data_IF_463519614453
#
_entry.id   IF_463519614453
#
_cell.length_a   1.000
_cell.length_b   1.000
_cell.length_c   1.000
_cell.angle_alpha   90.00
_cell.angle_beta   90.00
_cell.angle_gamma   90.00
#
_symmetry.space_group_name_H-M   'P 1'
#
loop_
_entity.id
_entity.type
_entity.pdbx_description
1 polymer ?
#
# COMPACT_ATOMS: atom_id res chain seq x y z
N UNK A 1 -63.22 -8.59 -30.14
CA UNK A 1 -62.36 -8.89 -29.22
C UNK A 1 -60.85 -9.23 -30.58
N UNK A 2 -59.69 -8.65 -30.63
CA UNK A 2 -58.46 -9.05 -30.43
C UNK A 2 -57.25 -8.24 -29.49
N UNK A 3 -56.33 -8.83 -28.65
CA UNK A 3 -55.74 -9.02 -27.71
C UNK A 3 -54.65 -7.60 -28.10
N UNK A 4 -54.47 -7.06 -26.92
CA UNK A 4 -53.34 -5.67 -27.22
C UNK A 4 -51.92 -6.64 -25.88
N UNK A 5 -50.86 -6.32 -27.28
CA UNK A 5 -50.19 -6.90 -26.56
C UNK A 5 -48.86 -5.89 -26.73
N UNK A 6 -48.49 -5.18 -25.64
CA UNK A 6 -47.67 -4.06 -25.31
C UNK A 6 -46.24 -5.06 -25.04
N UNK A 7 -45.51 -4.33 -26.56
CA UNK A 7 -44.19 -5.01 -25.90
C UNK A 7 -42.84 -3.70 -25.02
N UNK A 8 -42.69 -4.02 -24.06
CA UNK A 8 -41.89 -3.63 -23.45
C UNK A 8 -40.59 -3.42 -23.74
N UNK A 9 -40.08 -2.00 -24.14
CA UNK A 9 -38.95 -2.08 -24.59
C UNK A 9 -37.68 -1.64 -23.47
N UNK A 10 -37.26 -2.57 -22.98
CA UNK A 10 -36.13 -2.33 -21.90
C UNK A 10 -35.14 -1.62 -22.39
N UNK A 11 -35.07 0.25 -22.20
CA UNK A 11 -33.68 0.77 -22.66
C UNK A 11 -32.72 0.42 -21.71
N UNK A 12 -31.68 -0.02 -22.13
CA UNK A 12 -30.15 -0.57 -21.48
C UNK A 12 -29.91 0.68 -21.07
N UNK A 13 -29.68 1.14 -20.08
CA UNK A 13 -28.95 2.13 -18.95
C UNK A 13 -27.71 2.28 -19.29
N UNK A 14 -27.35 3.36 -20.25
CA UNK A 14 -25.82 3.36 -20.59
C UNK A 14 -25.22 4.05 -19.28
N UNK A 15 -24.32 3.34 -18.84
CA UNK A 15 -23.30 3.42 -18.43
C UNK A 15 -22.23 4.58 -18.82
N UNK A 16 -22.55 5.84 -18.18
CA UNK A 16 -21.69 6.91 -18.66
C UNK A 16 -20.01 6.36 -17.85
N UNK A 17 -19.41 6.42 -18.68
CA UNK A 17 -17.74 6.33 -18.10
C UNK A 17 -17.50 7.66 -18.18
N UNK A 18 -17.26 8.21 -16.45
CA UNK A 18 -16.58 9.25 -15.68
C UNK A 18 -14.98 9.17 -16.04
N UNK A 19 -15.07 10.17 -17.50
CA UNK A 19 -13.13 9.85 -17.57
C UNK A 19 -12.44 10.65 -16.37
N UNK A 20 -11.15 9.92 -16.07
CA UNK A 20 -10.49 10.08 -14.99
C UNK A 20 -9.47 11.14 -15.46
N UNK A 21 -10.23 12.45 -15.39
CA UNK A 21 -9.18 13.75 -15.05
C UNK A 21 -9.60 14.35 -13.64
N UNK A 22 -10.04 13.48 -12.29
CA UNK A 22 -10.41 14.34 -11.45
C UNK A 22 -9.68 13.87 -10.23
N UNK A 23 -8.67 13.06 -10.12
CA UNK A 23 -7.96 12.67 -9.17
C UNK A 23 -6.25 13.16 -9.17
N UNK A 24 -6.07 13.90 -10.06
CA UNK A 24 -5.15 14.88 -9.91
C UNK A 24 -5.01 16.27 -9.45
N UNK A 25 -6.30 16.72 -9.62
CA UNK A 25 -7.55 18.22 -9.12
C UNK A 25 -7.69 17.76 -7.39
N UNK A 26 -8.10 16.90 -7.57
CA UNK A 26 -8.36 16.39 -5.95
C UNK A 26 -6.99 16.70 -4.97
N UNK A 27 -5.87 16.79 -5.20
CA UNK A 27 -4.89 16.95 -4.29
C UNK A 27 -4.85 18.54 -4.34
N UNK A 28 -5.26 19.77 -5.15
CA UNK A 28 -4.32 20.41 -5.53
C UNK A 28 -5.23 22.09 -5.53
N UNK A 29 -6.82 21.41 -4.98
CA UNK A 29 -7.86 22.68 -4.71
C UNK A 29 -8.38 22.85 -3.53
N UNK A 30 -7.77 21.58 -2.43
CA UNK A 30 -8.02 21.51 -0.81
C UNK A 30 -7.64 23.02 -0.63
N UNK A 31 -7.23 23.76 -0.96
CA UNK A 31 -7.00 24.93 -0.67
C UNK A 31 -7.97 25.64 0.59
N UNK A 32 -8.08 24.93 1.29
CA UNK A 32 -9.17 25.99 2.23
C UNK A 32 -9.40 25.52 3.67
N UNK A 33 -8.94 24.91 4.84
CA UNK A 33 -9.37 24.50 5.94
C UNK A 33 -9.38 23.19 6.31
N UNK A 34 -8.23 22.21 5.97
CA UNK A 34 -7.88 21.07 6.69
C UNK A 34 -7.30 21.36 8.32
N UNK A 35 -8.26 22.21 9.20
CA UNK A 35 -7.65 21.99 10.58
C UNK A 35 -8.10 20.70 11.09
N UNK A 36 -7.16 20.21 11.27
CA UNK A 36 -7.10 19.01 12.03
C UNK A 36 -8.50 17.69 12.23
N UNK A 37 -8.45 17.34 10.42
CA UNK A 37 -9.18 16.44 10.32
C UNK A 37 -8.97 14.72 11.02
N UNK A 38 -7.63 15.01 11.33
CA UNK A 38 -7.75 13.64 12.67
C UNK A 38 -6.78 14.51 13.60
N UNK A 39 -6.66 13.76 14.85
CA UNK A 39 -6.10 14.03 15.97
C UNK A 39 -4.33 13.75 16.01
N UNK A 40 -3.72 12.95 15.01
CA UNK A 40 -2.59 12.33 14.86
C UNK A 40 -2.99 11.16 13.73
N UNK A 41 -1.34 10.73 13.02
CA UNK A 41 -1.22 9.78 11.87
C UNK A 41 -0.29 9.01 12.52
N UNK A 42 -0.68 7.67 12.44
CA UNK A 42 0.38 6.72 12.19
C UNK A 42 0.61 5.57 11.52
N UNK A 43 1.50 5.13 11.46
CA UNK A 43 2.46 4.62 9.96
C UNK A 43 3.12 3.16 10.34
N UNK A 44 1.84 2.09 9.64
CA UNK A 44 2.62 0.54 9.94
C UNK A 44 2.69 -0.25 8.00
N UNK A 45 3.71 -0.55 8.01
CA UNK A 45 4.21 -1.23 6.89
C UNK A 45 5.88 -1.74 6.49
N UNK A 46 5.95 -1.39 5.05
CA UNK A 46 7.22 -1.73 4.70
C UNK A 46 8.28 -0.62 3.79
N UNK A 47 9.19 -1.01 3.35
CA UNK A 47 9.90 0.32 2.92
C UNK A 47 9.28 0.82 2.26
N UNK A 48 8.03 0.92 1.62
CA UNK A 48 7.50 2.12 0.97
C UNK A 48 6.85 3.43 1.86
N UNK A 49 7.02 2.60 3.05
CA UNK A 49 6.21 3.78 4.43
C UNK A 49 7.40 4.29 5.11
N UNK A 50 8.95 3.63 5.40
CA UNK A 50 9.73 3.62 6.24
C UNK A 50 10.56 4.87 6.12
N UNK A 51 10.81 5.51 7.47
CA UNK A 51 10.89 7.00 7.24
C UNK A 51 12.68 6.64 8.26
N UNK A 52 13.03 5.34 8.35
CA UNK A 52 14.77 5.24 8.59
C UNK A 52 14.81 4.64 10.02
N UNK A 53 14.22 3.45 9.75
CA UNK A 53 14.34 2.35 10.60
C UNK A 53 15.74 1.85 10.85
N UNK A 54 16.54 1.45 9.94
CA UNK A 54 17.76 1.98 9.90
C UNK A 54 18.58 2.61 10.12
N UNK A 55 18.22 3.66 10.43
CA UNK A 55 19.94 5.21 9.87
C UNK A 55 20.86 4.86 10.99
N UNK A 56 20.69 4.22 12.14
CA UNK A 56 21.83 3.80 13.19
C UNK A 56 22.43 2.27 12.80
N UNK A 57 21.76 1.85 11.85
CA UNK A 57 22.99 0.64 11.25
C UNK A 57 23.67 0.75 9.92
N UNK A 58 22.74 1.68 8.99
CA UNK A 58 23.28 1.65 7.54
C UNK A 58 23.18 3.86 7.61
N UNK A 59 24.51 3.47 6.52
CA UNK A 59 24.84 5.54 6.49
C UNK A 59 23.62 5.95 5.88
N UNK A 60 23.41 6.90 6.13
CA UNK A 60 22.28 7.99 5.82
C UNK A 60 20.59 7.90 6.29
N UNK A 61 20.00 8.46 5.94
CA UNK A 61 18.57 8.20 6.44
C UNK A 61 17.92 7.20 6.61
N UNK A 62 18.62 6.03 5.78
CA UNK A 62 18.28 4.70 5.49
C UNK A 62 16.78 4.63 5.21
N UNK A 63 16.12 5.38 4.54
CA UNK A 63 14.76 5.31 3.51
C UNK A 63 14.59 4.76 2.39
N UNK A 64 13.48 4.07 2.17
CA UNK A 64 14.19 3.41 0.33
C UNK A 64 13.54 4.28 -0.37
N UNK A 65 14.21 5.28 -0.60
CA UNK A 65 14.21 6.48 -1.97
C UNK A 65 15.35 7.13 -2.43
N UNK A 66 15.44 7.97 -2.88
CA UNK A 66 16.50 8.66 -3.83
C UNK A 66 17.53 9.21 -2.77
N UNK A 67 17.54 9.09 -1.69
CA UNK A 67 18.53 9.76 -0.70
C UNK A 67 19.19 10.87 -0.93
N UNK A 68 19.24 12.05 0.22
CA UNK A 68 18.26 12.32 1.37
C UNK A 68 16.71 12.56 1.17
N UNK A 69 15.96 12.39 -0.15
CA UNK A 69 14.59 12.42 -0.05
C UNK A 69 13.64 11.72 0.73
N UNK A 70 12.42 12.10 1.25
CA UNK A 70 11.54 11.33 2.22
C UNK A 70 10.63 10.31 1.41
N UNK A 71 10.36 9.56 2.16
CA UNK A 71 9.30 8.44 1.63
C UNK A 71 7.93 9.45 1.89
N UNK A 72 7.33 8.47 0.69
CA UNK A 72 5.72 9.54 0.87
C UNK A 72 5.35 9.98 2.28
N UNK A 73 4.94 9.47 2.97
CA UNK A 73 4.93 9.72 4.71
C UNK A 73 5.25 10.76 5.29
N UNK A 74 6.26 11.28 5.25
CA UNK A 74 6.52 12.44 5.71
C UNK A 74 5.87 13.80 5.25
N UNK A 75 5.68 13.98 3.84
CA UNK A 75 4.78 15.25 2.91
C UNK A 75 3.52 14.76 3.13
N UNK A 76 2.83 13.44 3.38
CA UNK A 76 1.26 13.06 4.12
C UNK A 76 1.12 13.80 5.45
N UNK A 77 1.94 13.00 6.28
CA UNK A 77 1.83 14.00 7.59
C UNK A 77 1.92 15.01 7.67
N UNK A 78 2.51 16.56 6.78
CA UNK A 78 2.91 17.10 6.61
C UNK A 78 1.29 18.15 6.31
N UNK A 79 1.24 17.63 5.11
CA UNK A 79 -0.18 18.09 4.20
C UNK A 79 -1.43 17.89 5.55
N UNK A 80 -0.90 17.03 6.35
CA UNK A 80 -2.26 17.04 7.32
C UNK A 80 -1.92 17.62 8.91
N UNK A 81 -0.88 18.22 8.72
CA UNK A 81 -0.62 19.17 9.69
C UNK A 81 0.30 18.53 10.77
N UNK A 82 0.93 17.57 9.96
CA UNK A 82 1.59 16.69 11.49
C UNK A 82 3.04 16.10 10.76
N UNK A 83 3.74 15.29 11.34
CA UNK A 83 4.96 14.43 11.02
C UNK A 83 4.92 13.27 11.27
N UNK A 84 5.67 12.71 10.34
CA UNK A 84 6.29 11.51 10.44
C UNK A 84 7.28 11.22 10.98
N UNK A 85 7.45 10.58 12.06
CA UNK A 85 8.39 10.61 12.94
C UNK A 85 9.31 8.60 13.61
N UNK A 86 10.03 8.40 12.64
CA UNK A 86 10.44 7.07 12.52
C UNK A 86 10.68 6.39 13.78
N UNK A 87 10.55 5.34 14.09
CA UNK A 87 10.80 4.39 15.29
C UNK A 87 11.89 3.67 14.59
N UNK A 88 12.93 3.91 15.44
CA UNK A 88 14.42 3.88 15.32
C UNK A 88 15.65 2.31 15.48
N UNK A 89 15.76 1.56 15.01
CA UNK A 89 16.22 0.31 15.82
C UNK A 89 18.05 0.87 16.92
N UNK A 90 17.50 0.30 17.87
CA UNK A 90 18.14 0.43 18.95
C UNK A 90 18.09 1.73 19.90
N UNK A 91 17.18 2.37 19.34
CA UNK A 91 16.31 3.61 19.99
C UNK A 91 15.45 3.40 21.06
N UNK A 92 15.27 4.11 22.25
CA UNK A 92 13.72 4.22 22.79
C UNK A 92 12.77 4.13 21.22
N UNK A 93 11.67 3.40 21.65
CA UNK A 93 10.20 3.19 20.96
C UNK A 93 9.35 4.86 20.69
N UNK A 94 10.05 5.70 20.53
CA UNK A 94 9.62 6.66 20.18
C UNK A 94 9.48 7.22 18.82
N UNK A 95 8.03 7.87 17.98
CA UNK A 95 7.59 7.99 17.04
C UNK A 95 6.39 7.41 16.29
N UNK A 96 5.78 7.96 15.52
CA UNK A 96 4.82 7.49 14.50
C UNK A 96 4.62 6.41 13.60
N UNK A 97 6.02 6.50 13.08
CA UNK A 97 6.50 5.87 11.60
C UNK A 97 7.06 3.93 12.15
N UNK A 98 5.80 3.69 12.06
CA UNK A 98 6.51 1.96 12.86
C UNK A 98 7.09 0.76 11.24
N UNK A 99 6.54 1.56 10.19
CA UNK A 99 7.13 0.82 9.06
C UNK A 99 8.48 0.61 8.83
N UNK A 100 8.69 -0.43 8.58
CA UNK A 100 10.47 -1.03 9.01
C UNK A 100 10.95 -1.69 6.87
N UNK A 101 11.45 -1.49 6.43
CA UNK A 101 11.62 -1.39 5.16
C UNK A 101 12.10 -3.37 5.15
N UNK A 102 11.73 -4.05 4.18
CA UNK A 102 11.54 -5.78 4.35
C UNK A 102 10.12 -5.86 5.18
N UNK A 103 9.30 -5.52 5.75
CA UNK A 103 8.12 -6.07 6.52
C UNK A 103 7.32 -6.81 5.73
N UNK A 104 7.05 -8.06 6.08
CA UNK A 104 6.19 -8.57 5.30
C UNK A 104 4.53 -8.81 6.62
N UNK A 105 3.52 -9.33 5.57
CA UNK A 105 2.12 -8.71 6.52
C UNK A 105 2.21 -9.13 7.48
N UNK A 106 2.40 -10.89 8.13
CA UNK A 106 2.41 -11.27 9.37
C UNK A 106 3.62 -12.11 9.81
N UNK A 107 4.54 -12.62 8.65
CA UNK A 107 5.74 -13.14 9.12
C UNK A 107 6.89 -12.16 9.28
N UNK A 108 7.48 -12.04 9.99
CA UNK A 108 8.74 -11.70 10.56
C UNK A 108 10.05 -12.11 10.14
N UNK A 109 10.62 -11.00 9.35
CA UNK A 109 11.89 -10.81 8.77
C UNK A 109 13.28 -10.75 9.23
N UNK A 110 14.41 -10.73 8.96
CA UNK A 110 15.39 -10.62 9.51
C UNK A 110 16.59 -9.70 8.31
N UNK A 111 16.61 -8.60 8.76
CA UNK A 111 17.51 -7.52 8.35
C UNK A 111 19.25 -8.30 7.95
N UNK A 112 20.37 -8.41 7.52
CA UNK A 112 21.81 -8.51 7.88
C UNK A 112 22.35 -8.22 8.78
N UNK A 113 23.12 -9.12 9.39
CA UNK A 113 23.55 -8.85 10.95
C UNK A 113 22.54 -9.02 12.14
N UNK A 114 21.60 -9.93 11.68
CA UNK A 114 20.84 -10.25 12.72
C UNK A 114 19.71 -9.56 13.51
N UNK A 115 19.31 -7.91 12.78
CA UNK A 115 19.06 -7.37 12.94
C UNK A 115 16.95 -7.50 12.55
N UNK A 116 15.87 -7.91 13.61
CA UNK A 116 14.63 -7.78 13.53
C UNK A 116 14.13 -6.95 12.46
N UNK A 117 13.37 -7.67 11.71
CA UNK A 117 12.69 -6.67 11.10
C UNK A 117 10.82 -7.17 11.10
N UNK A 118 10.19 -6.07 12.02
CA UNK A 118 8.59 -6.85 12.27
C UNK A 118 7.64 -6.84 11.30
N UNK A 119 7.01 -7.65 11.16
CA UNK A 119 5.68 -7.74 10.12
C UNK A 119 4.85 -6.92 10.70
N UNK A 120 4.10 -6.61 9.63
CA UNK A 120 2.97 -5.88 9.96
C UNK A 120 1.82 -5.20 11.06
N UNK A 121 2.23 -6.86 11.28
CA UNK A 121 0.71 -7.36 12.29
C UNK A 121 1.70 -6.66 13.89
N UNK A 122 2.86 -7.49 13.77
CA UNK A 122 3.89 -7.51 15.07
C UNK A 122 3.98 -5.87 15.31
N UNK A 123 4.52 -4.66 14.21
CA UNK A 123 4.52 -3.26 14.19
C UNK A 123 3.09 -2.88 14.61
N UNK A 124 1.85 -3.34 14.47
CA UNK A 124 0.71 -3.06 15.67
C UNK A 124 0.57 -3.10 16.46
N UNK A 125 0.77 -4.80 16.88
CA UNK A 125 0.36 -4.87 18.07
C UNK A 125 1.71 -4.35 19.12
N UNK A 126 2.95 -4.26 18.75
CA UNK A 126 3.84 -3.61 19.62
C UNK A 126 3.32 -1.82 20.20
N UNK A 127 2.07 -1.48 18.75
CA UNK A 127 1.92 -0.02 19.18
C UNK A 127 0.73 0.09 20.46
N UNK A 128 0.37 -0.89 19.97
CA UNK A 128 -1.22 -1.38 21.09
C UNK A 128 -0.49 -1.39 22.23
N UNK A 129 0.35 -2.28 22.87
CA UNK A 129 0.77 -2.39 24.08
C UNK A 129 1.57 -1.55 24.64
N UNK A 130 2.28 -0.24 24.07
CA UNK A 130 2.45 0.89 24.91
C UNK A 130 1.76 2.00 24.39
N UNK A 131 0.56 2.01 24.07
CA UNK A 131 0.22 3.00 23.32
C UNK A 131 -1.38 2.79 23.50
N UNK A 132 -2.54 3.92 23.77
CA UNK A 132 -4.03 3.81 23.74
C UNK A 132 -4.15 4.52 21.74
N UNK A 133 -4.98 3.48 21.11
CA UNK A 133 -5.26 4.16 19.76
C UNK A 133 -6.10 5.33 20.10
N UNK A 134 -5.94 6.38 19.06
CA UNK A 134 -6.75 7.48 18.94
C UNK A 134 -7.96 7.18 18.37
N UNK A 135 -9.06 7.04 18.67
CA UNK A 135 -10.37 6.89 18.01
C UNK A 135 -10.16 8.19 16.73
N UNK A 136 -9.98 9.06 17.18
CA UNK A 136 -9.57 10.27 15.84
C UNK A 136 -8.69 10.75 15.70
N UNK A 137 -6.95 9.58 15.49
CA UNK A 137 -6.45 9.30 14.90
C UNK A 137 -6.69 8.61 13.38
N UNK A 138 -5.77 9.02 12.44
CA UNK A 138 -5.74 7.89 11.13
C UNK A 138 -4.13 7.23 11.16
N UNK A 139 -4.91 5.82 10.66
CA UNK A 139 -3.63 4.50 10.95
C UNK A 139 -3.87 4.21 9.45
N UNK A 140 -2.35 4.65 8.98
CA UNK A 140 -1.94 3.51 7.33
C UNK A 140 -1.32 2.46 7.74
N UNK A 141 -1.86 1.24 7.17
CA UNK A 141 -1.38 0.04 7.22
C UNK A 141 -1.20 -0.57 5.90
N UNK A 142 0.32 -0.36 5.17
CA UNK A 142 0.73 -0.75 3.85
C UNK A 142 1.79 -1.60 3.84
N UNK A 143 1.69 -3.21 3.60
CA UNK A 143 2.24 -4.22 3.73
C UNK A 143 1.69 -5.31 2.37
N UNK A 144 2.69 -6.28 2.07
CA UNK A 144 2.34 -7.34 1.60
C UNK A 144 3.00 -7.05 -0.23
N UNK A 145 3.88 -6.18 -0.22
CA UNK A 145 4.93 -6.34 -1.91
C UNK A 145 5.84 -6.96 -1.23
N UNK A 146 6.18 -7.30 -0.24
CA UNK A 146 7.41 -8.48 0.60
C UNK A 146 6.83 -9.89 0.34
N UNK A 147 6.02 -10.46 0.61
CA UNK A 147 5.03 -11.47 0.27
C UNK A 147 4.64 -11.96 -1.05
N UNK A 148 4.82 -10.78 -1.75
CA UNK A 148 4.45 -10.88 -3.18
C UNK A 148 5.98 -11.53 -3.48
N UNK A 149 6.85 -10.46 -3.03
CA UNK A 149 8.52 -11.22 -3.29
C UNK A 149 8.96 -12.41 -2.96
N UNK A 150 8.39 -12.37 -2.11
CA UNK A 150 8.50 -14.10 -1.16
C UNK A 150 7.96 -15.36 -1.87
N UNK A 151 6.93 -14.71 -2.17
CA UNK A 151 5.93 -15.97 -3.38
C UNK A 151 6.57 -16.33 -4.76
N UNK A 152 7.27 -14.90 -5.17
CA UNK A 152 7.95 -15.32 -6.43
C UNK A 152 9.21 -16.19 -6.15
N UNK A 153 9.65 -16.40 -4.94
CA UNK A 153 10.78 -16.93 -4.74
C UNK A 153 10.77 -18.06 -4.83
N UNK A 154 9.66 -18.42 -3.91
CA UNK A 154 8.78 -20.15 -3.77
C UNK A 154 7.58 -20.41 -4.40
N UNK A 155 7.53 -20.39 -5.81
CA UNK A 155 6.67 -20.49 -6.45
C UNK A 155 5.50 -21.91 -5.95
N UNK A 156 6.40 -22.90 -5.37
CA UNK A 156 5.80 -24.13 -4.66
C UNK A 156 4.80 -23.34 -3.64
N UNK A 157 5.16 -22.61 -2.62
CA UNK A 157 4.28 -22.37 -1.82
C UNK A 157 4.15 -20.59 -2.11
N UNK A 158 3.66 -20.35 -3.02
CA UNK A 158 2.94 -18.72 -3.70
C UNK A 158 1.69 -18.51 -3.16
N UNK A 159 0.89 -19.47 -3.30
CA UNK A 159 -0.33 -19.60 -3.02
C UNK A 159 -0.69 -19.12 -1.66
N UNK A 160 -0.07 -19.92 -0.94
CA UNK A 160 -0.24 -20.47 0.70
C UNK A 160 0.32 -18.87 1.26
N UNK A 161 1.50 -18.27 0.77
CA UNK A 161 2.38 -17.43 1.22
C UNK A 161 1.11 -15.48 0.91
N UNK A 162 0.47 -15.42 -0.36
CA UNK A 162 -0.44 -14.91 -0.51
C UNK A 162 -1.71 -14.97 -0.18
N UNK A 163 -2.12 -15.84 0.11
CA UNK A 163 -3.46 -15.76 0.80
C UNK A 163 -3.09 -15.54 2.82
N UNK A 164 -2.21 -15.89 3.31
CA UNK A 164 -1.42 -15.64 4.85
C UNK A 164 -1.23 -14.31 4.83
N UNK A 165 -0.45 -13.90 3.82
CA UNK A 165 -0.30 -12.13 3.69
C UNK A 165 -1.83 -11.49 3.71
N UNK A 166 -2.86 -11.75 2.81
CA UNK A 166 -4.39 -11.44 2.83
C UNK A 166 -4.89 -11.39 4.71
N UNK A 167 -4.73 -12.46 5.19
CA UNK A 167 -5.06 -13.14 6.48
C UNK A 167 -4.76 -11.89 7.21
N UNK A 168 -3.50 -12.16 7.62
CA UNK A 168 -3.01 -11.03 8.25
C UNK A 168 -2.76 -9.91 8.03
N UNK A 169 -3.22 -9.40 7.02
CA UNK A 169 -3.42 -7.85 6.56
C UNK A 169 -4.92 -7.56 7.46
N UNK A 170 -5.83 -7.84 7.36
CA UNK A 170 -7.10 -8.33 7.72
C UNK A 170 -7.44 -8.31 9.09
N UNK A 171 -6.81 -9.31 9.73
CA UNK A 171 -5.93 -9.58 10.97
C UNK A 171 -5.53 -8.07 12.04
N UNK A 172 -4.53 -7.18 11.00
CA UNK A 172 -4.30 -6.04 11.48
C UNK A 172 -4.89 -4.84 11.65
N UNK A 173 -5.75 -5.12 10.49
CA UNK A 173 -6.64 -4.08 10.65
C UNK A 173 -8.08 -4.39 11.53
N UNK A 174 -8.43 -5.27 12.05
CA UNK A 174 -9.42 -5.92 12.73
C UNK A 174 -8.71 -5.16 14.19
N UNK A 175 -7.61 -5.30 14.04
CA UNK A 175 -6.58 -5.40 15.85
C UNK A 175 -6.59 -4.08 16.02
N UNK A 176 -6.43 -2.89 14.84
CA UNK A 176 -6.63 -1.43 15.06
C UNK A 176 -8.08 -0.97 15.66
N UNK A 177 -9.37 -1.69 14.61
CA UNK A 177 -10.68 -1.43 15.16
C UNK A 177 -10.93 -1.94 16.17
N UNK A 178 -10.44 -3.36 16.82
CA UNK A 178 -11.26 -3.77 17.97
C UNK A 178 -10.53 -2.84 19.42
N UNK A 179 -9.80 -1.91 18.96
CA UNK A 179 -8.75 -1.27 19.72
C UNK A 179 -9.08 0.37 19.79
N UNK A 180 -10.27 0.81 18.93
CA UNK A 180 -10.90 2.08 18.78
C UNK A 180 -10.26 2.58 17.63
N UNK A 181 -9.87 1.97 16.53
CA UNK A 181 -9.36 3.01 15.52
C UNK A 181 -10.81 3.50 14.58
N UNK A 182 -11.02 4.58 14.35
CA UNK A 182 -12.19 4.81 12.86
C UNK A 182 -11.67 5.44 11.74
N UNK A 183 -10.04 5.11 11.84
CA UNK A 183 -9.78 6.04 10.35
C UNK A 183 -8.32 5.08 10.11
N UNK A 184 -8.73 3.88 8.92
CA UNK A 184 -7.44 3.40 8.63
C UNK A 184 -7.37 3.42 6.95
N UNK A 185 -6.30 4.01 6.30
CA UNK A 185 -5.88 4.00 5.19
C UNK A 185 -5.26 2.77 5.08
N UNK A 186 -5.49 2.37 3.58
CA UNK A 186 -5.22 1.02 3.28
C UNK A 186 -4.85 1.39 1.95
N UNK A 187 -3.38 1.41 1.38
CA UNK A 187 -2.98 1.34 0.05
C UNK A 187 -3.00 0.36 -0.95
N UNK A 188 -3.48 -0.26 -1.84
CA UNK A 188 -3.26 -0.98 -2.53
C UNK A 188 -1.84 -1.50 -3.01
N UNK A 189 -1.61 -2.48 -3.07
CA UNK A 189 -0.15 -3.15 -4.24
C UNK A 189 -0.15 -2.22 -5.35
N UNK A 190 1.06 -0.86 -5.65
CA UNK A 190 1.00 -1.08 -6.66
C UNK A 190 0.99 -1.97 -7.66
N UNK A 191 0.94 -1.71 -9.18
CA UNK A 191 1.37 -2.68 -10.22
C UNK A 191 3.49 -2.70 -10.29
N UNK A 192 3.22 -3.98 -9.28
CA UNK A 192 5.01 -4.07 -9.59
C UNK A 192 5.32 -4.95 -10.49
N UNK A 193 4.75 -4.96 -11.91
CA UNK A 193 5.08 -5.57 -12.71
C UNK A 193 5.87 -4.07 -14.16
N UNK A 194 5.14 -3.21 -13.27
CA UNK A 194 5.87 -1.73 -13.27
C UNK A 194 7.13 -1.29 -13.09
N UNK A 195 7.92 -2.50 -12.22
CA UNK A 195 8.91 -1.92 -11.63
C UNK A 195 10.03 -2.14 -12.57
N UNK A 196 11.70 -1.24 -11.98
CA UNK A 196 12.63 -1.59 -13.09
C UNK A 196 13.12 -3.32 -12.47
N UNK A 197 12.31 -3.96 -11.64
CA UNK A 197 12.54 -5.28 -11.01
C UNK A 197 12.28 -6.71 -12.59
N UNK A 198 10.79 -5.88 -13.28
CA UNK A 198 10.22 -6.87 -13.91
C UNK A 198 9.93 -6.09 -15.36
N UNK A 199 9.92 -4.85 -15.41
CA UNK A 199 10.12 -4.24 -16.82
C UNK A 199 11.64 -4.71 -17.45
N UNK A 200 11.26 -5.02 -18.50
CA UNK A 200 12.05 -5.84 -19.81
C UNK A 200 13.20 -4.43 -20.05
N UNK A 201 14.40 -4.92 -19.85
CA UNK A 201 15.50 -4.17 -21.05
C UNK A 201 14.93 -4.10 -22.14
N UNK A 202 14.74 -3.01 -23.15
CA UNK A 202 14.61 -2.92 -24.40
C UNK A 202 15.68 -3.30 -24.93
N UNK A 203 16.63 -3.82 -25.03
CA UNK A 203 17.31 -4.48 -25.99
C UNK A 203 17.37 -6.35 -26.10
N UNK A 204 16.75 -6.79 -24.99
CA UNK A 204 16.19 -8.21 -24.54
C UNK A 204 15.89 -8.01 -26.00
N UNK A 205 16.45 -9.89 -26.45
CA UNK A 205 15.43 -9.87 -27.96
C UNK A 205 15.64 -11.74 -27.71
N UNK A 206 14.69 -12.52 -28.39
CA UNK A 206 14.46 -13.93 -28.52
C UNK A 206 13.95 -14.25 -27.39
N UNK A 207 14.37 -15.61 -26.75
CA UNK A 207 13.72 -16.71 -25.50
C UNK A 207 13.58 -15.52 -24.30
N UNK A 208 14.78 -14.74 -24.16
CA UNK A 208 14.87 -13.73 -23.16
C UNK A 208 14.10 -12.82 -22.68
N UNK A 209 13.67 -11.93 -23.65
CA UNK A 209 12.79 -11.43 -23.91
C UNK A 209 11.21 -11.69 -23.51
N UNK A 210 11.20 -12.96 -24.57
CA UNK A 210 9.63 -13.85 -23.86
C UNK A 210 9.54 -14.17 -22.67
N UNK A 211 10.85 -14.83 -21.84
CA UNK A 211 10.32 -14.70 -20.20
C UNK A 211 10.17 -13.27 -19.71
N UNK A 212 11.18 -12.33 -19.68
CA UNK A 212 10.88 -11.62 -19.29
C UNK A 212 9.83 -10.79 -19.36
N UNK A 213 9.00 -10.57 -20.32
CA UNK A 213 7.58 -10.25 -20.39
C UNK A 213 6.67 -11.25 -19.72
N UNK A 214 7.10 -12.74 -19.51
CA UNK A 214 6.22 -13.56 -18.79
C UNK A 214 6.23 -13.13 -17.37
N UNK A 215 7.60 -12.87 -16.82
CA UNK A 215 7.58 -12.35 -15.34
C UNK A 215 6.81 -11.17 -15.04
N UNK A 216 7.03 -10.31 -16.17
CA UNK A 216 6.17 -9.03 -15.82
C UNK A 216 5.08 -9.16 -16.17
N UNK A 217 3.94 -10.12 -16.94
CA UNK A 217 2.78 -10.25 -16.63
C UNK A 217 2.35 -11.02 -15.73
N UNK A 218 3.00 -11.83 -14.95
CA UNK A 218 3.03 -12.53 -13.54
C UNK A 218 2.78 -12.18 -12.38
N UNK A 219 4.13 -11.07 -11.91
CA UNK A 219 4.01 -9.59 -11.51
C UNK A 219 3.30 -8.74 -11.09
N UNK A 220 2.59 -8.38 -12.27
CA UNK A 220 1.23 -7.39 -12.32
C UNK A 220 -0.06 -8.41 -11.84
N UNK A 221 -0.28 -9.77 -12.64
CA UNK A 221 -1.12 -10.49 -12.11
C UNK A 221 -1.01 -11.07 -10.78
N UNK A 222 0.06 -10.99 -10.20
CA UNK A 222 0.07 -11.66 -9.08
C UNK A 222 -0.36 -10.08 -8.02
N UNK A 223 0.27 -9.34 -8.37
CA UNK A 223 -0.37 -7.41 -7.18
C UNK A 223 -1.93 -7.45 -7.77
N UNK A 224 -2.57 -7.66 -8.61
CA UNK A 224 -3.93 -7.39 -9.18
C UNK A 224 -4.80 -8.75 -7.79
N UNK A 225 -4.22 -9.64 -8.10
CA UNK A 225 -4.76 -10.59 -7.13
C UNK A 225 -4.76 -10.43 -5.46
N UNK A 226 -3.84 -9.65 -5.34
CA UNK A 226 -3.83 -9.70 -4.02
C UNK A 226 -4.52 -8.81 -3.48
N UNK A 227 -4.75 -7.38 -4.62
CA UNK A 227 -5.26 -6.27 -4.17
C UNK A 227 -7.32 -6.58 -4.39
N UNK A 228 -6.91 -7.78 -5.19
CA UNK A 228 -8.92 -8.26 -5.02
C UNK A 228 -9.18 -8.81 -3.94
N UNK A 229 -8.21 -9.88 -3.30
CA UNK A 229 -8.43 -10.69 -2.01
C UNK A 229 -8.13 -9.60 -0.45
N UNK A 230 -7.26 -8.75 -0.86
CA UNK A 230 -7.00 -7.86 0.14
C UNK A 230 -8.16 -6.98 0.16
N UNK A 231 -8.74 -6.47 -0.53
CA UNK A 231 -10.22 -5.32 -0.45
C UNK A 231 -11.48 -6.36 -0.25
N UNK A 232 -11.66 -7.29 -0.38
CA UNK A 232 -12.57 -8.23 0.02
C UNK A 232 -12.60 -8.94 1.45
N UNK A 233 -11.37 -8.92 2.15
CA UNK A 233 -10.81 -9.72 3.32
C UNK A 233 -11.15 -8.45 4.00
N UNK A 234 -10.77 -7.06 3.92
CA UNK A 234 -10.68 -5.87 4.77
C UNK A 234 -12.05 -5.60 4.71
N UNK A 235 -13.07 -5.58 3.51
CA UNK A 235 -14.18 -5.26 3.61
C UNK A 235 -15.36 -5.91 4.26
N UNK A 236 -14.63 -7.67 4.52
CA UNK A 236 -15.49 -8.23 5.84
C UNK A 236 -14.83 -7.98 7.56
N UNK A 237 -14.23 -7.29 7.56
CA UNK A 237 -13.52 -6.34 8.76
C UNK A 237 -14.77 -5.69 9.62
N UNK A 238 -15.24 -5.02 8.41
CA UNK A 238 -16.61 -3.65 9.38
C UNK A 238 -15.54 -2.48 9.86
N UNK A 239 -14.29 -2.53 9.87
CA UNK A 239 -13.68 -1.52 10.04
C UNK A 239 -13.69 -0.22 8.61
N UNK A 240 -13.87 1.01 9.10
CA UNK A 240 -14.02 2.05 8.31
C UNK A 240 -12.56 2.52 7.66
N UNK A 241 -12.61 1.94 6.46
CA UNK A 241 -11.13 1.57 5.21
C UNK A 241 -11.44 3.18 4.60
N UNK A 242 -10.18 3.54 4.22
CA UNK A 242 -9.97 4.59 3.61
C UNK A 242 -9.31 3.93 2.06
N UNK A 243 -9.49 3.51 1.40
CA UNK A 243 -8.54 2.89 0.14
C UNK A 243 -8.05 3.81 -0.39
N UNK A 244 -6.49 3.52 -0.92
CA UNK A 244 -5.76 4.15 -1.63
C UNK A 244 -5.35 3.22 -3.00
N UNK A 245 -5.72 3.51 -4.58
CA UNK A 245 -5.53 2.93 -5.68
C UNK A 245 -4.06 3.29 -5.99
N UNK A 246 -3.34 3.06 -5.45
CA UNK A 246 -1.79 2.78 -6.10
C UNK A 246 -1.52 2.16 -7.13
N UNK A 247 -2.18 0.68 -7.52
CA UNK A 247 -2.33 -0.51 -8.91
C UNK A 247 -2.68 0.86 -9.70
N UNK A 248 -3.52 1.45 -9.81
CA UNK A 248 -4.64 2.02 -10.68
C UNK A 248 -3.52 3.81 -11.26
N UNK A 249 -2.82 4.16 -9.80
CA UNK A 249 -2.59 6.04 -9.99
C UNK A 249 -0.67 5.04 -10.55
N UNK A 250 -0.28 4.15 -10.68
CA UNK A 250 1.09 3.78 -10.94
C UNK A 250 0.78 3.83 -12.35
N UNK A 251 -0.36 3.23 -13.25
CA UNK A 251 -0.47 2.94 -14.41
C UNK A 251 -0.56 4.02 -15.01
N UNK A 252 -1.16 4.89 -14.38
CA UNK A 252 -1.61 6.80 -14.89
C UNK A 252 -0.77 7.33 -15.21
N UNK A 253 0.31 7.48 -14.35
CA UNK A 253 1.67 7.78 -14.15
C UNK A 253 2.45 7.59 -15.47
N UNK A 254 2.69 6.11 -15.73
CA UNK A 254 3.56 5.74 -16.70
C UNK A 254 2.71 5.88 -17.92
N UNK A 255 1.55 5.96 -18.16
CA UNK A 255 0.81 6.41 -19.20
C UNK A 255 0.68 7.62 -19.96
N UNK A 256 1.51 8.35 -18.84
CA UNK A 256 1.05 9.89 -18.83
C UNK A 256 2.49 10.66 -18.03
N UNK A 257 3.44 10.41 -18.17
CA UNK A 257 4.51 10.69 -17.00
C UNK A 257 4.58 12.58 -17.39
N UNK A 258 4.86 13.22 -18.41
CA UNK A 258 4.91 14.55 -18.73
C UNK A 258 3.66 15.56 -17.74
N UNK A 259 2.43 14.54 -17.42
CA UNK A 259 1.33 15.10 -16.70
C UNK A 259 1.62 15.61 -14.98
N UNK A 260 2.69 14.31 -14.77
CA UNK A 260 3.15 14.31 -13.08
C UNK A 260 4.79 14.72 -13.29
N UNK A 261 5.32 15.57 -14.16
CA UNK A 261 6.68 15.90 -14.35
C UNK A 261 7.83 15.08 -14.42
N UNK A 262 7.22 14.06 -14.79
CA UNK A 262 8.53 12.87 -15.41
C UNK A 262 8.89 12.54 -16.59
N UNK A 263 9.67 12.04 -17.76
CA UNK A 263 10.07 12.20 -18.84
C UNK A 263 10.40 10.64 -19.27
#
# INVERSE_FOLDING_TARGET
MPRNTSRSKISHTTLKTFTKSMLAISLSIAGITHANAYDSVTFFGDSLTDGGYFSQVVPGPAQFTTNPDNTWATSFAEQLGTTAVPVVFGSPQIGNNYAIGGARAGEEAVFPGGIPIASANSQVNNYIDNNQVDPNGLYVVWAGANDLLAAAENPANAQATILGAVASQAETINTLKDNGANYILVPNIPDIGLTPRFVPDPNLEGQDLVEALAAQRAANGAASLYNQFMLSGVTNTGANIIPLDMFSLTQEIIASPAQYGFT
#
